data_IF_605918333216
#
_entry.id   IF_605918333216
#
_cell.length_a   1.000
_cell.length_b   1.000
_cell.length_c   1.000
_cell.angle_alpha   90.00
_cell.angle_beta   90.00
_cell.angle_gamma   90.00
#
_symmetry.space_group_name_H-M   'P 1'
#
loop_
_entity.id
_entity.type
_entity.pdbx_description
1 polymer ?
#
# COMPACT_ATOMS: atom_id res chain seq x y z
N UNK A 1 -22.07 1.32 5.39
CA UNK A 1 -22.11 2.50 4.33
C UNK A 1 -23.43 3.02 4.50
N UNK A 2 -23.11 4.26 4.31
CA UNK A 2 -24.05 5.50 4.34
C UNK A 2 -24.80 5.90 3.39
N UNK A 3 -26.03 6.21 3.19
CA UNK A 3 -26.29 7.09 1.86
C UNK A 3 -26.74 8.87 2.01
N UNK A 4 -26.47 8.77 1.18
CA UNK A 4 -26.31 10.56 1.33
C UNK A 4 -26.93 11.24 0.13
N UNK A 5 -27.41 12.93 0.34
CA UNK A 5 -27.64 13.10 -1.00
C UNK A 5 -26.41 13.73 -1.47
N UNK A 6 -26.04 13.43 -2.59
CA UNK A 6 -25.01 13.16 -2.80
C UNK A 6 -23.60 14.52 -3.28
N UNK A 7 -23.78 15.82 -3.41
CA UNK A 7 -23.20 16.99 -3.77
C UNK A 7 -22.04 17.45 -2.24
N UNK A 8 -22.75 16.65 -1.00
CA UNK A 8 -21.55 17.07 0.31
C UNK A 8 -22.07 16.12 1.08
N UNK A 9 -21.38 15.28 1.44
CA UNK A 9 -21.48 14.41 2.47
C UNK A 9 -21.59 14.83 3.45
N UNK A 10 -22.50 14.44 5.03
CA UNK A 10 -22.58 14.96 6.05
C UNK A 10 -21.38 14.77 6.99
N UNK A 11 -21.26 15.20 8.00
CA UNK A 11 -20.88 14.13 9.40
C UNK A 11 -21.69 13.22 9.55
N UNK A 12 -20.80 11.89 10.21
CA UNK A 12 -21.86 10.77 10.36
C UNK A 12 -21.10 10.22 11.56
N UNK A 13 -21.75 10.11 12.53
CA UNK A 13 -21.05 8.80 13.63
C UNK A 13 -21.33 7.33 13.44
N UNK A 14 -20.68 6.80 13.97
CA UNK A 14 -20.68 5.08 14.20
C UNK A 14 -20.01 4.62 15.89
N UNK A 15 -20.21 3.36 15.83
CA UNK A 15 -19.77 2.30 17.11
C UNK A 15 -18.14 2.23 16.99
N UNK A 16 -17.82 3.27 17.57
CA UNK A 16 -16.40 2.95 17.85
C UNK A 16 -15.56 1.73 18.57
N UNK A 17 -16.72 1.27 19.82
CA UNK A 17 -16.41 0.20 20.11
C UNK A 17 -16.18 -0.94 19.62
N UNK A 18 -17.01 -1.24 18.68
CA UNK A 18 -17.21 -2.19 17.70
C UNK A 18 -15.84 -2.65 16.53
N UNK A 19 -15.19 -0.97 16.61
CA UNK A 19 -13.92 -1.44 15.57
C UNK A 19 -12.56 -1.03 16.82
N UNK A 20 -13.08 -0.78 18.28
CA UNK A 20 -11.73 -0.85 19.51
C UNK A 20 -11.40 0.40 19.20
N UNK A 21 -11.87 1.08 18.80
CA UNK A 21 -11.63 2.78 18.63
C UNK A 21 -12.28 3.66 19.85
N UNK A 22 -13.16 2.65 20.73
CA UNK A 22 -13.98 3.93 21.79
C UNK A 22 -14.57 2.60 23.25
N UNK A 23 -14.62 3.08 24.22
CA UNK A 23 -15.01 2.15 25.13
C UNK A 23 -16.91 1.65 25.09
N UNK A 24 -17.21 0.73 25.47
CA UNK A 24 -18.45 0.21 25.45
C UNK A 24 -19.69 1.16 26.43
N UNK A 25 -19.05 2.13 27.20
CA UNK A 25 -19.47 3.33 28.02
C UNK A 25 -19.98 4.27 27.41
N UNK A 26 -19.25 4.90 26.60
CA UNK A 26 -19.22 5.97 25.68
C UNK A 26 -18.86 5.52 24.17
N UNK A 27 -19.13 5.54 23.45
CA UNK A 27 -19.29 4.37 21.67
C UNK A 27 -18.76 5.00 20.99
N UNK A 28 -19.51 6.29 20.52
CA UNK A 28 -19.51 7.14 19.62
C UNK A 28 -18.04 7.68 19.02
N UNK A 29 -18.25 7.32 18.26
CA UNK A 29 -17.01 8.51 17.44
C UNK A 29 -17.90 9.13 15.83
N UNK A 30 -16.74 9.91 15.39
CA UNK A 30 -17.40 11.31 14.63
C UNK A 30 -16.72 10.46 13.09
N UNK A 31 -17.19 10.56 12.25
CA UNK A 31 -16.52 10.51 10.36
C UNK A 31 -17.04 11.98 9.82
N UNK A 32 -15.52 12.52 9.10
CA UNK A 32 -16.03 13.41 8.62
C UNK A 32 -15.40 13.08 7.31
N UNK A 33 -16.18 13.48 6.80
CA UNK A 33 -15.90 13.24 4.90
C UNK A 33 -14.61 14.17 4.72
N UNK A 34 -13.25 13.68 3.86
CA UNK A 34 -12.66 14.42 2.94
C UNK A 34 -12.20 13.81 1.93
N UNK A 35 -12.73 12.96 1.52
CA UNK A 35 -12.76 12.97 -0.53
C UNK A 35 -13.78 11.76 -0.49
N UNK A 36 -14.57 12.29 -1.44
CA UNK A 36 -15.33 11.63 -2.31
C UNK A 36 -14.80 10.75 -3.93
N UNK A 37 -15.18 9.31 -3.72
CA UNK A 37 -14.92 9.00 -5.18
C UNK A 37 -16.42 8.66 -6.13
N UNK A 38 -17.00 9.39 -7.00
CA UNK A 38 -17.86 9.03 -7.96
C UNK A 38 -17.57 7.26 -8.59
N UNK A 39 -18.75 6.92 -8.44
CA UNK A 39 -18.34 5.51 -8.59
C UNK A 39 -19.46 5.28 -9.55
N UNK A 40 -18.83 5.18 -11.13
CA UNK A 40 -20.25 4.92 -12.39
C UNK A 40 -21.03 3.20 -11.93
N UNK A 41 -20.51 2.31 -10.95
CA UNK A 41 -20.87 1.12 -10.97
C UNK A 41 -21.93 0.54 -10.25
N UNK A 42 -21.73 1.95 -9.27
CA UNK A 42 -22.84 1.38 -7.60
C UNK A 42 -23.14 2.89 -7.18
N UNK A 43 -23.10 2.86 -5.57
CA UNK A 43 -22.77 4.05 -5.02
C UNK A 43 -21.42 4.53 -4.85
N UNK A 44 -21.76 6.22 -4.90
CA UNK A 44 -20.44 6.82 -4.28
C UNK A 44 -19.45 6.27 -3.30
N UNK A 45 -18.39 6.50 -3.24
CA UNK A 45 -17.30 6.27 -1.66
C UNK A 45 -17.26 7.65 -1.29
N UNK A 46 -17.36 7.62 0.16
CA UNK A 46 -16.45 9.00 0.47
C UNK A 46 -15.47 8.05 1.81
N UNK A 47 -14.46 8.41 1.61
CA UNK A 47 -13.10 8.40 2.49
C UNK A 47 -13.60 9.24 3.94
N UNK A 48 -13.38 9.00 5.00
CA UNK A 48 -13.52 9.85 6.15
C UNK A 48 -12.38 9.79 6.99
N UNK A 49 -12.24 10.41 8.12
CA UNK A 49 -11.12 10.54 9.33
C UNK A 49 -12.24 10.46 10.34
N UNK A 50 -11.53 9.57 11.80
CA UNK A 50 -12.00 9.71 12.57
C UNK A 50 -12.09 10.82 13.77
N UNK A 51 -13.17 11.28 14.45
CA UNK A 51 -12.67 11.81 15.73
C UNK A 51 -13.49 11.34 16.83
N UNK A 52 -12.97 11.48 17.93
CA UNK A 52 -13.78 11.41 19.12
C UNK A 52 -15.09 11.93 19.51
N UNK A 53 -15.95 11.90 20.34
CA UNK A 53 -17.13 12.14 20.10
C UNK A 53 -17.13 13.54 20.92
N UNK A 54 -15.86 14.16 21.72
CA UNK A 54 -16.13 15.59 21.97
C UNK A 54 -14.98 16.18 20.88
N UNK A 55 -14.96 16.14 18.93
CA UNK A 55 -14.31 16.73 18.56
C UNK A 55 -13.37 16.56 18.07
N UNK A 56 -12.44 16.13 19.20
CA UNK A 56 -10.87 16.15 19.12
C UNK A 56 -10.31 14.85 17.94
N UNK A 57 -8.94 14.95 17.40
CA UNK A 57 -8.31 13.84 16.95
C UNK A 57 -8.30 12.81 17.26
N UNK A 58 -8.99 11.89 16.84
CA UNK A 58 -8.57 10.09 17.33
C UNK A 58 -7.33 9.83 17.17
N UNK A 59 -6.94 9.22 18.39
CA UNK A 59 -5.59 8.46 18.05
C UNK A 59 -5.40 7.71 17.05
N UNK A 60 -5.80 6.83 16.61
CA UNK A 60 -6.16 5.64 15.34
C UNK A 60 -6.12 6.93 13.98
N UNK A 61 -6.09 8.37 14.15
CA UNK A 61 -6.50 9.28 12.68
C UNK A 61 -5.03 9.89 12.31
N UNK A 62 -4.25 8.56 11.28
CA UNK A 62 -3.02 8.46 11.29
C UNK A 62 -3.19 9.91 10.31
N UNK A 63 -4.33 10.16 9.44
CA UNK A 63 -4.51 11.18 8.34
C UNK A 63 -4.49 12.17 8.90
N UNK A 64 -5.04 12.71 10.05
CA UNK A 64 -4.81 14.27 10.35
C UNK A 64 -3.80 14.55 10.62
N UNK A 65 -2.82 13.90 10.79
CA UNK A 65 -0.95 14.26 11.11
C UNK A 65 -0.48 14.22 9.99
N UNK A 66 -0.55 13.09 8.95
CA UNK A 66 -0.21 13.53 7.71
C UNK A 66 -0.46 15.01 7.19
N UNK A 67 -1.83 15.03 6.84
CA UNK A 67 -2.58 16.34 6.53
C UNK A 67 -1.67 17.61 7.05
N UNK A 68 -1.04 17.74 8.04
CA UNK A 68 0.29 18.52 8.44
C UNK A 68 0.86 18.73 8.02
N UNK A 69 1.46 17.74 7.33
CA UNK A 69 2.84 17.73 6.67
C UNK A 69 3.14 17.69 5.07
N UNK A 70 2.48 17.11 4.82
CA UNK A 70 2.47 16.20 3.69
C UNK A 70 2.02 17.68 2.51
N UNK A 71 2.37 17.67 1.29
CA UNK A 71 1.87 18.96 0.68
C UNK A 71 1.86 18.52 -1.09
N UNK A 72 1.18 19.11 -1.84
CA UNK A 72 0.95 18.70 -3.41
C UNK A 72 2.46 18.19 -3.89
N UNK A 73 3.18 19.05 -3.50
CA UNK A 73 4.42 18.58 -4.42
C UNK A 73 5.45 17.75 -4.10
N UNK A 74 4.72 17.08 -3.17
CA UNK A 74 5.26 15.55 -2.70
C UNK A 74 4.54 14.29 -3.54
N UNK A 75 5.05 13.73 -4.75
CA UNK A 75 4.02 12.80 -5.34
C UNK A 75 4.81 11.14 -5.05
N UNK A 76 3.85 10.24 -4.31
CA UNK A 76 3.61 9.04 -3.85
C UNK A 76 3.29 8.14 -4.68
N UNK A 77 4.14 6.78 -5.03
CA UNK A 77 3.86 5.58 -5.93
C UNK A 77 3.65 4.48 -4.84
N UNK A 78 2.55 3.72 -4.72
CA UNK A 78 2.69 2.56 -4.02
C UNK A 78 3.01 1.32 -4.70
N UNK A 79 4.07 0.09 -4.49
CA UNK A 79 3.74 -0.94 -5.10
C UNK A 79 3.03 -2.11 -3.88
N UNK A 80 1.67 -2.41 -4.18
CA UNK A 80 0.98 -2.60 -3.34
C UNK A 80 1.08 -4.59 -3.67
N UNK A 81 1.98 -4.93 -2.96
CA UNK A 81 1.83 -6.85 -2.50
C UNK A 81 0.64 -7.44 -2.20
N UNK A 82 0.27 -8.69 -2.45
CA UNK A 82 -0.74 -9.16 -1.59
C UNK A 82 -0.83 -10.33 -2.31
N UNK A 83 -1.86 -11.52 -1.65
CA UNK A 83 -1.78 -12.73 -2.13
C UNK A 83 -3.58 -12.88 -2.18
N UNK A 84 -3.63 -13.86 -3.35
CA UNK A 84 -5.70 -13.75 -3.54
C UNK A 84 -4.93 -15.52 -2.43
N UNK A 85 -6.22 -15.67 -1.94
CA UNK A 85 -6.16 -16.70 -0.59
C UNK A 85 -7.79 -17.67 -0.90
N UNK A 86 -7.31 -18.61 -0.37
CA UNK A 86 -8.70 -19.24 -0.39
C UNK A 86 -9.34 -19.36 1.04
N UNK A 87 -10.55 -18.79 1.06
CA UNK A 87 -11.40 -18.28 2.59
C UNK A 87 -11.30 -19.24 3.41
N UNK A 88 -11.27 -20.42 2.53
CA UNK A 88 -11.62 -21.45 3.95
C UNK A 88 -10.48 -22.37 4.20
N UNK A 89 -9.45 -21.70 4.08
CA UNK A 89 -8.04 -23.00 4.49
C UNK A 89 -6.84 -21.45 4.62
N UNK A 90 -7.43 -20.45 4.33
CA UNK A 90 -5.98 -19.37 4.12
C UNK A 90 -5.17 -19.36 3.16
N UNK A 91 -4.86 -20.92 2.66
CA UNK A 91 -3.92 -21.10 1.61
C UNK A 91 -3.67 -20.31 0.38
N UNK A 92 -2.77 -19.66 0.11
CA UNK A 92 -2.67 -18.83 -1.78
C UNK A 92 -3.54 -19.15 -2.68
N UNK A 93 -4.39 -18.91 -3.58
CA UNK A 93 -4.61 -19.59 -4.36
C UNK A 93 -3.75 -20.44 -5.79
N UNK A 94 -4.09 -21.24 -5.66
CA UNK A 94 -3.22 -22.12 -6.65
C UNK A 94 -2.70 -23.11 -5.29
N UNK A 95 -2.38 -23.48 -5.05
CA UNK A 95 -2.22 -24.56 -3.75
C UNK A 95 -2.90 -25.20 -3.26
N UNK A 96 -4.41 -25.51 -3.75
CA UNK A 96 -4.88 -26.39 -3.67
C UNK A 96 -4.47 -27.93 -3.31
N UNK A 97 -3.99 -28.14 -4.38
CA UNK A 97 -3.11 -29.65 -3.96
C UNK A 97 -0.93 -29.44 -3.83
N UNK A 98 -1.43 -28.61 -2.71
CA UNK A 98 0.37 -27.97 -1.77
C UNK A 98 0.78 -27.33 -2.56
N UNK A 99 2.12 -27.39 -2.19
CA UNK A 99 3.13 -26.33 -2.50
C UNK A 99 3.52 -26.13 -4.41
N UNK A 100 3.36 -25.27 -5.05
CA UNK A 100 3.50 -25.23 -6.45
C UNK A 100 5.27 -25.36 -6.68
N UNK A 101 5.51 -25.44 -7.86
CA UNK A 101 6.66 -25.14 -8.06
C UNK A 101 7.73 -24.20 -7.66
N UNK A 102 9.09 -24.11 -7.55
CA UNK A 102 9.52 -22.91 -6.60
C UNK A 102 9.57 -21.39 -7.34
N UNK A 103 9.65 -20.43 -6.64
CA UNK A 103 9.18 -19.21 -6.84
C UNK A 103 10.19 -18.51 -8.18
N UNK A 104 9.63 -17.19 -8.88
CA UNK A 104 10.45 -16.96 -9.59
C UNK A 104 9.80 -17.10 -11.23
N UNK A 105 9.77 -18.40 -11.63
CA UNK A 105 9.09 -18.40 -12.58
C UNK A 105 7.50 -18.04 -12.88
N UNK A 106 6.55 -17.75 -11.72
CA UNK A 106 5.28 -16.72 -11.73
C UNK A 106 5.27 -15.64 -12.19
N UNK A 107 6.60 -14.82 -11.73
CA UNK A 107 6.81 -13.13 -12.37
C UNK A 107 6.72 -12.53 -13.79
N UNK A 108 4.95 -11.68 -13.93
CA UNK A 108 4.39 -11.76 -14.66
C UNK A 108 4.14 -12.52 -15.83
N UNK A 109 3.84 -13.36 -14.79
CA UNK A 109 3.07 -15.05 -15.72
C UNK A 109 2.16 -14.99 -16.89
N UNK A 110 2.15 -15.55 -17.40
CA UNK A 110 1.23 -15.59 -18.59
C UNK A 110 0.96 -17.21 -19.25
N UNK A 111 -0.32 -17.84 -18.81
CA UNK A 111 -0.88 -18.66 -19.18
C UNK A 111 -1.50 -19.28 -18.33
N UNK A 112 -2.52 -20.67 -18.36
CA UNK A 112 -3.32 -21.07 -17.06
C UNK A 112 -2.03 -21.92 -15.78
N UNK A 113 -1.04 -22.21 -16.33
CA UNK A 113 -0.29 -23.05 -15.44
C UNK A 113 1.09 -22.29 -15.11
N UNK A 114 0.94 -20.77 -15.14
CA UNK A 114 1.84 -20.12 -14.44
C UNK A 114 1.16 -18.82 -13.63
N UNK A 115 -0.19 -18.18 -13.35
CA UNK A 115 -0.89 -17.55 -12.73
C UNK A 115 -2.32 -18.00 -13.03
N UNK A 116 -2.73 -17.30 -11.72
CA UNK A 116 -3.84 -17.63 -11.01
C UNK A 116 -4.60 -16.28 -10.61
N UNK A 117 -5.90 -15.98 -10.71
CA UNK A 117 -6.36 -14.60 -9.78
C UNK A 117 -6.39 -13.40 -10.65
N UNK A 118 -6.11 -13.37 -12.36
CA UNK A 118 -5.99 -12.71 -13.04
C UNK A 118 -7.49 -11.77 -13.36
N UNK A 119 -8.27 -12.63 -13.80
CA UNK A 119 -9.60 -11.98 -13.92
C UNK A 119 -10.13 -10.90 -12.94
N UNK A 120 -9.34 -11.38 -11.61
CA UNK A 120 -9.81 -10.73 -10.46
C UNK A 120 -9.14 -9.39 -10.44
N UNK A 121 -7.81 -9.23 -10.69
CA UNK A 121 -6.76 -8.69 -10.56
C UNK A 121 -7.08 -6.99 -11.54
N UNK A 122 -7.54 -7.84 -12.97
CA UNK A 122 -7.64 -7.22 -13.84
C UNK A 122 -9.11 -6.28 -14.09
N UNK A 123 -10.16 -6.78 -12.99
CA UNK A 123 -11.50 -6.33 -12.55
C UNK A 123 -11.24 -5.13 -11.47
N UNK A 124 -10.19 -5.52 -10.51
CA UNK A 124 -9.87 -4.46 -9.42
C UNK A 124 -8.92 -3.41 -10.35
N UNK A 125 -8.37 -3.22 -11.19
CA UNK A 125 -7.39 -2.31 -11.76
C UNK A 125 -8.44 -1.55 -12.65
N UNK A 126 -9.74 -1.85 -12.89
CA UNK A 126 -10.69 -1.11 -13.87
C UNK A 126 -11.43 -0.58 -13.01
N UNK A 127 -11.81 -1.21 -11.64
CA UNK A 127 -12.86 -0.90 -11.25
C UNK A 127 -11.89 0.56 -10.69
N UNK A 128 -10.72 0.29 -9.89
CA UNK A 128 -9.93 1.93 -9.66
C UNK A 128 -10.28 3.03 -9.99
N UNK A 129 -9.46 2.45 -11.85
CA UNK A 129 -9.73 3.41 -12.97
C UNK A 129 -10.83 4.02 -12.73
N UNK A 130 -12.12 3.48 -13.17
CA UNK A 130 -13.02 4.08 -13.20
C UNK A 130 -14.03 4.83 -11.86
N UNK A 131 -13.41 4.62 -10.73
CA UNK A 131 -13.27 5.60 -9.42
C UNK A 131 -12.07 7.00 -9.46
N UNK A 132 -11.19 7.18 -10.52
CA UNK A 132 -10.53 8.07 -10.75
C UNK A 132 -9.40 7.91 -10.06
N UNK A 133 -8.69 6.48 -9.52
CA UNK A 133 -7.63 6.25 -8.77
C UNK A 133 -6.98 6.10 -9.92
N UNK A 134 -5.42 6.53 -9.53
CA UNK A 134 -3.92 6.20 -10.45
C UNK A 134 -4.09 4.82 -10.20
N UNK A 135 -4.10 3.75 -10.57
CA UNK A 135 -3.05 2.59 -10.92
C UNK A 135 -2.78 2.64 -12.35
N UNK A 136 -0.99 2.69 -12.29
CA UNK A 136 -0.65 2.82 -13.43
C UNK A 136 -0.21 1.09 -13.68
N UNK A 137 -0.49 0.08 -12.97
CA UNK A 137 0.33 -0.95 -13.43
C UNK A 137 -0.86 -2.51 -12.60
N UNK A 138 -0.66 -3.87 -12.97
CA UNK A 138 -0.67 -4.85 -11.86
C UNK A 138 -0.27 -5.91 -12.70
N UNK A 139 0.58 -6.82 -12.29
CA UNK A 139 1.34 -7.92 -12.26
C UNK A 139 0.98 -9.09 -11.34
N UNK A 140 1.23 -10.24 -11.79
CA UNK A 140 1.42 -11.49 -10.99
C UNK A 140 2.88 -11.37 -10.77
N UNK A 141 3.24 -11.38 -9.13
CA UNK A 141 4.40 -11.88 -8.67
C UNK A 141 5.04 -13.28 -8.33
N UNK A 142 6.22 -13.06 -7.37
CA UNK A 142 7.04 -14.61 -7.92
C UNK A 142 6.53 -15.78 -7.22
N UNK A 143 5.78 -15.83 -6.40
CA UNK A 143 4.66 -16.83 -5.86
C UNK A 143 3.23 -16.74 -6.98
N UNK A 144 2.93 -18.23 -6.95
CA UNK A 144 1.46 -18.61 -7.31
C UNK A 144 0.86 -17.79 -6.95
N UNK A 145 -0.47 -17.20 -6.83
CA UNK A 145 -1.30 -16.47 -6.13
C UNK A 145 -1.11 -14.75 -5.23
N UNK A 146 0.23 -14.59 -6.04
CA UNK A 146 0.86 -13.37 -5.48
C UNK A 146 0.73 -12.07 -6.32
N UNK A 147 0.22 -11.23 -6.31
CA UNK A 147 0.12 -10.08 -7.01
C UNK A 147 0.76 -8.72 -6.76
N UNK A 148 0.23 -7.74 -7.60
CA UNK A 148 1.29 -6.34 -7.06
C UNK A 148 0.52 -5.75 -8.08
N UNK A 149 -0.27 -4.25 -7.71
CA UNK A 149 -0.40 -3.34 -8.30
C UNK A 149 0.22 -2.02 -7.69
N UNK A 150 0.16 -0.80 -8.85
CA UNK A 150 0.93 0.34 -8.96
C UNK A 150 -0.06 1.45 -8.76
N UNK A 151 -0.44 1.95 -7.04
CA UNK A 151 -1.42 3.57 -7.22
C UNK A 151 -0.28 4.70 -6.62
N UNK A 152 -0.47 5.66 -7.89
CA UNK A 152 0.22 6.69 -7.70
C UNK A 152 -0.75 7.97 -7.41
N UNK A 153 0.24 8.93 -6.68
CA UNK A 153 -1.16 10.33 -6.46
C UNK A 153 -0.16 11.23 -5.91
N UNK A 154 -0.40 12.42 -5.51
CA UNK A 154 -0.37 13.59 -4.83
C UNK A 154 -0.55 13.59 -3.69
N UNK A 155 0.62 14.52 -2.91
CA UNK A 155 0.00 14.51 -1.56
C UNK A 155 -0.45 13.41 -0.89
N UNK A 156 -1.06 13.78 0.34
CA UNK A 156 -2.21 12.97 0.97
C UNK A 156 -2.98 12.26 0.56
N UNK A 157 -3.40 12.96 -0.72
CA UNK A 157 -4.52 12.58 -1.53
C UNK A 157 -3.70 10.67 -2.03
N UNK A 158 -2.92 10.55 -2.19
CA UNK A 158 -2.20 9.15 -2.47
C UNK A 158 -2.42 7.75 -1.44
N UNK A 159 -2.29 8.70 -0.25
CA UNK A 159 -2.42 7.56 0.86
C UNK A 159 -4.31 7.44 1.01
N UNK A 160 -5.12 8.25 0.30
CA UNK A 160 -6.56 7.96 0.31
C UNK A 160 -6.75 7.38 -0.75
N UNK A 161 -6.04 7.57 -2.25
CA UNK A 161 -6.57 6.75 -3.20
C UNK A 161 -5.54 5.09 -3.09
N UNK A 162 -5.07 4.79 -2.18
CA UNK A 162 -4.41 3.72 -1.41
C UNK A 162 -5.78 2.74 -0.69
N UNK A 163 -5.77 3.40 0.13
CA UNK A 163 -6.51 2.80 1.04
C UNK A 163 -8.33 2.43 0.45
N UNK A 164 -8.69 3.36 -0.39
CA UNK A 164 -9.67 2.96 -1.39
C UNK A 164 -9.53 1.62 -2.37
N UNK A 165 -8.29 2.08 -2.89
CA UNK A 165 -7.56 0.74 -3.45
C UNK A 165 -7.61 -0.60 -3.02
N UNK A 166 -7.06 -0.54 -1.96
CA UNK A 166 -7.46 -1.84 -1.06
C UNK A 166 -9.14 -2.32 -0.57
N UNK A 167 -9.76 -1.33 0.05
CA UNK A 167 -10.88 -1.73 -0.23
C UNK A 167 -11.96 -2.41 -1.04
N UNK A 168 -11.56 -1.53 -2.57
CA UNK A 168 -11.88 -2.42 -3.74
C UNK A 168 -11.53 -3.82 -4.16
N UNK A 169 -10.24 -3.86 -3.67
CA UNK A 169 -9.96 -4.79 -3.57
C UNK A 169 -10.06 -6.28 -3.11
N UNK A 170 -10.19 -5.90 -2.03
CA UNK A 170 -11.16 -7.36 -0.94
C UNK A 170 -12.49 -7.02 -1.26
N UNK A 171 -13.53 -6.11 -1.42
CA UNK A 171 -14.75 -5.83 -2.23
C UNK A 171 -14.91 -6.65 -3.48
N UNK A 172 -13.97 -6.51 -4.43
CA UNK A 172 -14.08 -7.28 -5.83
C UNK A 172 -13.65 -8.89 -5.28
N UNK A 173 -12.67 -9.41 -4.56
CA UNK A 173 -12.17 -10.19 -4.08
C UNK A 173 -13.86 -11.22 -3.70
N UNK A 174 -14.47 -10.57 -2.63
CA UNK A 174 -15.68 -10.90 -2.49
C UNK A 174 -16.36 -11.47 -2.91
N UNK A 175 -16.91 -11.08 -4.15
CA UNK A 175 -17.68 -11.12 -5.33
C UNK A 175 -17.07 -12.34 -6.13
N UNK A 176 -15.85 -13.20 -5.84
CA UNK A 176 -15.11 -13.90 -6.74
C UNK A 176 -14.96 -15.40 -5.60
N UNK A 177 -15.39 -14.97 -4.88
CA UNK A 177 -15.36 -16.04 -3.08
C UNK A 177 -14.19 -16.50 -3.24
N UNK A 178 -13.12 -15.45 -3.13
CA UNK A 178 -11.51 -15.31 -2.92
C UNK A 178 -11.15 -14.23 -2.00
N UNK A 179 -10.35 -14.53 -0.62
CA UNK A 179 -9.94 -14.34 0.10
C UNK A 179 -8.40 -13.17 -0.14
N UNK A 180 -8.16 -12.17 0.62
CA UNK A 180 -7.16 -11.31 0.17
C UNK A 180 -6.24 -11.41 1.54
N UNK A 181 -5.13 -11.42 1.22
CA UNK A 181 -3.74 -11.39 2.13
C UNK A 181 -2.92 -10.64 2.05
N UNK A 182 -2.92 -9.45 3.03
CA UNK A 182 -1.78 -8.36 2.81
C UNK A 182 -0.42 -8.59 3.95
N UNK A 183 -0.40 -9.76 4.41
CA UNK A 183 0.58 -10.35 5.26
C UNK A 183 1.59 -9.61 5.02
N UNK A 184 2.53 -9.59 5.92
CA UNK A 184 4.21 -9.40 4.53
C UNK A 184 4.56 -10.81 4.82
N UNK A 185 4.59 -12.05 5.62
CA UNK A 185 5.10 -13.10 5.17
C UNK A 185 3.70 -14.32 5.23
N UNK A 186 2.93 -13.96 3.92
CA UNK A 186 2.09 -14.97 4.00
C UNK A 186 2.20 -16.31 4.18
N UNK A 187 3.59 -16.66 3.39
CA UNK A 187 3.76 -18.30 3.73
C UNK A 187 5.36 -18.29 4.00
N UNK A 188 5.28 -19.27 5.10
CA UNK A 188 7.00 -19.24 5.65
C UNK A 188 7.94 -20.07 4.96
N UNK A 189 8.69 -20.69 5.47
CA UNK A 189 9.67 -20.78 4.36
C UNK A 189 10.40 -20.25 3.36
N UNK A 190 10.95 -20.80 2.31
CA UNK A 190 11.87 -20.13 1.04
C UNK A 190 10.50 -19.46 0.16
N UNK A 191 9.99 -18.70 0.86
CA UNK A 191 9.21 -17.78 -0.19
C UNK A 191 9.00 -16.90 0.24
N UNK A 192 9.17 -15.69 -0.88
CA UNK A 192 8.67 -14.22 -1.33
C UNK A 192 7.86 -14.02 -0.05
N UNK A 193 8.07 -12.40 0.97
CA UNK A 193 7.46 -11.49 1.69
C UNK A 193 6.22 -11.01 0.62
N UNK A 194 5.82 -9.72 1.21
CA UNK A 194 4.42 -9.09 1.04
C UNK A 194 5.05 -7.51 0.87
N UNK A 195 5.46 -6.72 0.11
CA UNK A 195 6.02 -5.35 0.41
C UNK A 195 4.80 -4.30 -0.09
N UNK A 196 5.30 -3.49 0.47
CA UNK A 196 4.73 -2.06 -0.57
C UNK A 196 5.59 -1.02 -0.42
N UNK A 197 6.35 -1.68 -1.47
CA UNK A 197 7.37 0.02 -2.12
C UNK A 197 7.01 1.17 -2.28
N UNK A 198 7.69 1.90 -1.41
CA UNK A 198 6.92 3.48 -1.91
C UNK A 198 8.01 4.05 -2.66
N UNK A 199 7.40 4.49 -3.68
CA UNK A 199 8.53 5.36 -4.52
C UNK A 199 7.86 6.66 -4.36
N UNK A 200 8.68 7.93 -4.14
CA UNK A 200 8.46 9.08 -3.92
C UNK A 200 9.43 10.27 -4.46
N UNK A 201 9.03 11.22 -4.38
CA UNK A 201 9.56 12.88 -4.80
C UNK A 201 9.01 13.90 -5.05
N UNK A 202 10.01 15.24 -4.35
CA UNK A 202 9.39 16.65 -4.00
C UNK A 202 9.52 17.12 -5.72
N UNK A 203 9.43 18.53 -6.29
CA UNK A 203 9.39 18.98 -7.22
C UNK A 203 11.24 19.30 -7.55
N UNK A 204 12.37 19.74 -6.34
CA UNK A 204 13.82 19.46 -6.77
C UNK A 204 13.99 18.12 -6.96
N UNK A 205 13.77 17.25 -6.66
CA UNK A 205 14.04 15.94 -7.30
C UNK A 205 13.49 15.27 -8.40
N UNK A 206 12.85 15.90 -9.10
CA UNK A 206 12.07 15.95 -10.34
C UNK A 206 12.90 16.71 -11.52
N UNK A 207 13.42 18.09 -11.11
CA UNK A 207 13.21 19.18 -11.95
C UNK A 207 15.00 19.72 -11.89
N UNK A 208 15.33 19.31 -10.68
CA UNK A 208 16.51 19.83 -10.20
C UNK A 208 17.70 18.92 -9.50
N UNK A 209 17.49 17.85 -9.41
CA UNK A 209 18.58 16.61 -8.98
C UNK A 209 19.72 17.01 -9.16
N UNK A 210 20.79 15.84 -8.17
CA UNK A 210 21.85 15.95 -8.30
C UNK A 210 22.23 14.53 -7.36
N UNK A 211 23.29 14.29 -7.95
CA UNK A 211 23.80 12.70 -6.63
C UNK A 211 24.18 13.33 -5.46
N UNK A 212 24.55 14.63 -4.69
CA UNK A 212 24.26 14.64 -3.78
C UNK A 212 22.88 14.71 -3.03
N UNK A 213 21.99 15.64 -3.89
CA UNK A 213 20.18 15.84 -2.86
C UNK A 213 19.84 14.26 -2.82
N UNK A 214 19.96 13.49 -3.84
CA UNK A 214 19.70 11.97 -3.68
C UNK A 214 20.22 11.09 -2.29
N UNK A 215 21.73 11.46 -2.32
CA UNK A 215 21.99 10.40 -1.11
C UNK A 215 22.25 11.59 0.09
N UNK A 216 21.84 12.87 -0.20
CA UNK A 216 21.30 13.28 1.53
C UNK A 216 20.18 13.21 1.74
N UNK A 217 19.06 13.06 0.80
CA UNK A 217 18.00 12.10 1.35
C UNK A 217 17.91 10.99 1.77
N UNK A 218 18.55 9.98 1.27
CA UNK A 218 18.88 8.40 1.42
C UNK A 218 19.74 8.52 3.14
N UNK A 219 20.73 9.32 3.15
CA UNK A 219 21.63 9.52 4.59
C UNK A 219 20.78 9.96 6.01
N UNK A 220 20.00 10.92 5.67
CA UNK A 220 18.69 11.09 6.61
C UNK A 220 17.41 10.32 6.90
N UNK A 221 17.08 9.11 5.54
CA UNK A 221 16.28 7.86 6.22
C UNK A 221 16.70 6.77 6.88
N UNK A 222 18.49 7.17 6.46
CA UNK A 222 19.29 6.22 7.19
C UNK A 222 19.47 6.62 8.90
N UNK A 223 19.24 7.68 9.33
CA UNK A 223 19.56 8.87 10.43
C UNK A 223 18.20 8.25 11.27
N UNK A 224 17.15 8.05 10.62
CA UNK A 224 15.77 7.81 10.92
C UNK A 224 15.10 6.28 10.63
N UNK A 225 15.56 5.65 10.39
CA UNK A 225 16.03 3.53 9.99
C UNK A 225 14.94 3.14 10.92
N UNK A 226 14.84 2.82 12.53
CA UNK A 226 14.21 2.61 13.79
C UNK A 226 13.06 3.24 13.49
N UNK A 227 12.84 4.30 13.36
CA UNK A 227 11.18 5.10 13.66
C UNK A 227 10.55 4.99 12.04
N UNK A 228 11.06 4.51 10.96
CA UNK A 228 10.60 4.38 9.49
C UNK A 228 10.32 3.00 10.29
N UNK A 229 10.90 2.13 10.23
CA UNK A 229 10.85 0.48 10.46
C UNK A 229 9.57 0.11 11.96
N UNK A 230 9.47 1.39 12.47
CA UNK A 230 8.39 1.31 13.39
C UNK A 230 6.77 1.75 13.27
N UNK A 231 6.94 2.18 11.70
CA UNK A 231 5.91 2.67 10.98
C UNK A 231 5.33 1.86 9.99
N UNK A 232 6.01 1.32 9.62
CA UNK A 232 6.22 0.10 8.21
C UNK A 232 6.09 -0.47 8.19
N UNK A 233 4.66 -0.91 9.35
CA UNK A 233 3.70 -2.29 9.56
C UNK A 233 4.03 -3.46 10.72
N UNK A 234 3.49 -4.39 10.49
CA UNK A 234 2.91 -4.95 11.86
C UNK A 234 4.32 -6.66 11.01
N UNK A 235 5.05 -7.14 11.75
CA UNK A 235 5.29 -8.35 11.37
C UNK A 235 6.40 -8.34 9.82
N UNK A 236 7.04 -6.82 9.91
CA UNK A 236 7.69 -6.76 8.97
C UNK A 236 9.21 -7.36 9.01
N UNK A 237 9.56 -7.85 10.38
CA UNK A 237 10.69 -8.68 10.79
C UNK A 237 10.91 -9.69 9.99
N UNK A 238 9.71 -10.89 9.74
CA UNK A 238 9.73 -11.81 9.39
C UNK A 238 9.84 -11.89 7.05
N UNK A 239 9.46 -10.46 6.79
CA UNK A 239 9.93 -10.21 5.33
C UNK A 239 11.44 -9.92 5.11
N UNK A 240 12.36 -8.46 5.91
CA UNK A 240 13.07 -8.28 5.92
C UNK A 240 14.43 -9.13 6.97
N UNK A 241 14.32 -10.11 5.80
CA UNK A 241 15.70 -10.69 6.62
C UNK A 241 16.82 -10.48 5.54
N UNK A 242 17.45 -9.82 4.99
CA UNK A 242 18.26 -10.00 4.25
C UNK A 242 18.50 -11.11 3.18
N UNK A 243 17.19 -11.51 2.95
CA UNK A 243 17.29 -12.49 1.65
C UNK A 243 15.93 -12.01 0.92
N UNK A 244 15.53 -12.73 -0.16
CA UNK A 244 14.62 -12.56 -1.12
C UNK A 244 14.36 -11.03 -1.18
N UNK A 245 15.86 -10.69 -1.72
CA UNK A 245 15.61 -8.89 -2.17
C UNK A 245 15.53 -8.13 -1.47
N UNK A 246 15.87 -8.42 -0.23
CA UNK A 246 15.42 -7.54 1.26
C UNK A 246 16.49 -6.77 1.76
N UNK A 247 17.30 -5.71 2.43
CA UNK A 247 17.96 -5.94 3.22
C UNK A 247 17.50 -6.20 4.77
N UNK A 248 18.25 -6.61 5.54
CA UNK A 248 17.79 -6.76 6.91
C UNK A 248 17.33 -5.90 7.48
N UNK A 249 16.39 -6.25 8.63
CA UNK A 249 16.06 -5.08 9.41
C UNK A 249 16.51 -3.98 10.55
N UNK A 250 17.47 -5.14 10.68
CA UNK A 250 18.23 -3.88 11.71
C UNK A 250 19.80 -3.22 10.92
N UNK A 251 19.30 -3.61 9.66
CA UNK A 251 20.25 -2.54 8.73
C UNK A 251 20.14 -1.43 7.38
N UNK A 252 20.87 -0.63 7.39
CA UNK A 252 20.38 0.28 6.18
C UNK A 252 21.38 0.41 5.33
N UNK A 253 20.75 0.48 4.25
CA UNK A 253 21.27 0.42 2.82
C UNK A 253 20.72 1.05 1.74
N UNK A 254 21.49 1.88 0.79
CA UNK A 254 20.81 2.54 -0.32
C UNK A 254 22.10 2.10 -1.54
N UNK A 255 21.04 2.10 -2.64
CA UNK A 255 22.33 1.92 -4.30
C UNK A 255 21.66 2.24 -5.23
N UNK A 256 22.24 2.18 -6.50
CA UNK A 256 21.48 2.48 -7.75
C UNK A 256 21.19 0.97 -8.22
N UNK A 257 19.75 0.94 -8.80
CA UNK A 257 19.30 -0.47 -9.20
C UNK A 257 19.48 -1.70 -8.16
N UNK A 258 19.96 -1.33 -6.75
CA UNK A 258 20.40 -2.18 -5.63
C UNK A 258 18.81 -2.75 -5.15
N UNK A 259 18.02 -3.93 -5.50
CA UNK A 259 17.11 -4.59 -4.67
C UNK A 259 17.59 -5.44 -3.87
N UNK A 260 18.60 -5.64 -3.23
CA UNK A 260 18.84 -6.05 -2.08
C UNK A 260 18.95 -4.40 -0.81
N UNK A 261 19.04 -3.50 -1.32
CA UNK A 261 19.48 -2.43 -0.72
C UNK A 261 17.71 -1.33 0.13
N UNK A 262 17.96 -0.92 1.46
CA UNK A 262 16.71 -0.59 2.03
C UNK A 262 16.10 0.84 0.89
N UNK A 263 16.87 1.47 0.34
CA UNK A 263 16.72 2.54 -0.22
C UNK A 263 17.23 2.07 -2.12
N UNK A 264 16.02 1.95 -2.69
CA UNK A 264 16.97 2.03 -4.24
C UNK A 264 16.79 3.39 -4.97
N UNK A 265 17.63 3.22 -6.41
CA UNK A 265 17.92 4.63 -6.49
C UNK A 265 17.65 3.81 -8.06
N UNK A 266 16.55 4.29 -8.81
CA UNK A 266 16.10 3.85 -10.13
C UNK A 266 17.09 4.25 -10.90
N UNK A 267 18.04 3.17 -11.99
CA UNK A 267 18.44 4.00 -12.94
C UNK A 267 17.88 4.73 -13.94
N UNK A 268 16.68 5.07 -14.23
CA UNK A 268 16.50 5.76 -14.37
C UNK A 268 16.46 6.89 -13.86
N UNK A 269 16.49 7.24 -12.64
CA UNK A 269 16.70 8.77 -12.26
C UNK A 269 18.23 9.47 -12.30
N UNK A 270 19.23 8.25 -12.04
CA UNK A 270 20.55 8.47 -12.62
C UNK A 270 20.65 8.85 -14.12
N UNK A 271 20.38 7.53 -15.03
CA UNK A 271 19.68 8.30 -16.47
C UNK A 271 19.40 9.78 -17.16
N UNK A 272 18.18 10.08 -15.81
CA UNK A 272 17.86 10.84 -16.19
C UNK A 272 18.40 12.37 -15.73
N UNK A 273 20.05 12.29 -15.84
CA UNK A 273 20.64 13.46 -14.98
C UNK A 273 20.13 13.91 -13.55
N UNK A 274 19.68 12.97 -13.00
CA UNK A 274 19.80 12.62 -11.50
C UNK A 274 17.98 13.36 -11.28
N UNK A 275 17.80 13.28 -11.97
CA UNK A 275 15.77 14.07 -12.10
C UNK A 275 15.03 12.89 -11.77
N UNK A 276 14.15 12.31 -10.98
CA UNK A 276 13.36 11.50 -10.55
C UNK A 276 12.84 11.21 -8.93
N UNK A 277 12.85 9.59 -8.28
CA UNK A 277 12.37 9.68 -7.72
C UNK A 277 13.24 8.82 -6.96
N UNK A 278 13.01 8.37 -5.84
CA UNK A 278 13.61 7.15 -4.35
C UNK A 278 12.73 5.88 -4.67
N UNK A 279 12.97 4.77 -4.32
CA UNK A 279 12.17 3.90 -3.86
C UNK A 279 12.23 3.09 -2.43
N UNK A 280 11.67 3.09 -1.37
CA UNK A 280 11.83 3.03 -0.08
C UNK A 280 11.64 1.48 -0.44
N UNK A 281 12.18 0.83 0.29
CA UNK A 281 11.85 -0.58 0.02
C UNK A 281 11.51 -1.68 1.67
N UNK A 282 11.69 -0.79 2.17
CA UNK A 282 10.95 -1.28 3.94
C UNK A 282 10.09 -1.46 4.21
N UNK A 283 8.52 -0.55 3.55
CA UNK A 283 7.25 -0.96 4.45
C UNK A 283 6.76 -2.05 3.99
N UNK A 284 6.08 -2.54 4.24
CA UNK A 284 5.28 -3.85 4.83
C UNK A 284 4.16 -3.97 3.74
N UNK A 285 3.67 -4.71 3.12
CA UNK A 285 2.08 -4.68 2.29
C UNK A 285 1.28 -4.02 3.32
N UNK A 286 1.30 -4.56 4.72
CA UNK A 286 0.11 -4.03 5.30
C UNK A 286 0.27 -2.94 5.64
N UNK A 287 1.50 -1.60 5.82
CA UNK A 287 1.74 -0.68 6.43
C UNK A 287 0.70 0.38 5.72
N UNK A 288 0.47 1.14 7.02
CA UNK A 288 -0.85 2.22 6.99
C UNK A 288 -0.26 3.66 5.88
N UNK A 289 -0.27 3.80 4.99
CA UNK A 289 -0.01 4.44 4.14
C UNK A 289 0.24 6.06 4.70
N UNK A 290 -0.30 6.63 5.35
CA UNK A 290 -0.58 8.04 6.17
C UNK A 290 1.13 8.01 7.27
N UNK A 291 0.87 6.62 7.60
CA UNK A 291 2.51 6.71 8.43
C UNK A 291 3.71 6.68 7.37
N UNK A 292 3.51 6.80 5.97
CA UNK A 292 4.80 6.43 5.41
C UNK A 292 5.04 8.48 5.13
N UNK A 293 3.94 8.72 4.72
CA UNK A 293 4.08 9.86 4.28
C UNK A 293 5.04 10.66 5.05
#
# INVERSE_FOLDING_TARGET
VKATDANRPPDWSFDGSSTQQAEGGSSDCLLLPVQTYENPHGHDLVMTQVQSADHTTHPSNFRAAAEEVVTDEWWFGFEQEFFFTDPETGEPLGWENGEPRAQGDFYCGVGAGNVVGREISDHHLQACLDLGITLTGTNAEVALGQWEYQCLGKGIKAADDLWVSRYMLYKIAEEYGVGVNIHPKPKTGDWNGSGMHTNFSNEEMRSRGSEELFSSYCDKLGEVHAEGIAAYGSDNDMRLTGLHETQNIEQFSYGVSDRGASIRIPVYTVENNWNGYLEDRRPASNADPYKIL
#
